data_IF_858722457577
#
_entry.id   IF_858722457577
#
_cell.length_a   1.000
_cell.length_b   1.000
_cell.length_c   1.000
_cell.angle_alpha   90.00
_cell.angle_beta   90.00
_cell.angle_gamma   90.00
#
_symmetry.space_group_name_H-M   'P 1'
#
loop_
_entity.id
_entity.type
_entity.pdbx_description
1 polymer ?
#
# COMPACT_ATOMS: atom_id res chain seq x y z
N UNK A 1 9.70 -3.68 -4.32
CA UNK A 1 9.32 -1.57 -4.87
C UNK A 1 10.33 -1.75 -5.73
N UNK A 2 11.73 -1.75 -5.68
CA UNK A 2 12.41 -1.08 -6.44
C UNK A 2 12.73 -2.34 -7.59
N UNK A 3 12.66 -3.20 -7.49
CA UNK A 3 12.70 -4.19 -8.50
C UNK A 3 11.37 -4.38 -9.90
N UNK A 4 10.60 -3.64 -9.15
CA UNK A 4 9.73 -3.42 -9.73
C UNK A 4 9.24 -2.20 -10.67
N UNK A 5 9.90 -1.12 -10.31
CA UNK A 5 10.30 0.31 -10.50
C UNK A 5 11.84 -0.36 -11.65
N UNK A 6 12.54 -0.61 -11.05
CA UNK A 6 13.45 -1.23 -12.31
C UNK A 6 12.49 -1.93 -13.74
N UNK A 7 11.82 -3.25 -13.29
CA UNK A 7 11.17 -3.26 -14.69
C UNK A 7 10.50 -2.41 -15.27
N UNK A 8 9.88 -1.13 -14.58
CA UNK A 8 8.49 -0.49 -15.61
C UNK A 8 9.82 0.51 -16.51
N UNK A 9 11.00 0.50 -16.09
CA UNK A 9 12.02 0.97 -16.58
C UNK A 9 12.74 2.26 -15.57
N UNK A 10 14.26 3.01 -16.05
CA UNK A 10 14.96 3.90 -15.22
C UNK A 10 14.86 5.48 -14.90
N UNK A 11 13.25 5.61 -14.98
CA UNK A 11 12.62 6.74 -14.79
C UNK A 11 11.93 7.03 -13.42
N UNK A 12 12.76 8.31 -13.12
CA UNK A 12 12.68 8.40 -11.11
C UNK A 12 11.57 9.09 -10.92
N UNK A 13 10.01 8.78 -11.80
CA UNK A 13 8.56 9.08 -11.34
C UNK A 13 8.64 7.59 -10.97
N UNK A 14 8.75 6.14 -11.56
CA UNK A 14 8.54 5.08 -11.02
C UNK A 14 8.81 5.08 -9.52
N UNK A 15 9.94 5.01 -9.34
CA UNK A 15 10.88 4.83 -8.23
C UNK A 15 10.10 6.01 -7.11
N UNK A 16 9.18 6.81 -7.32
CA UNK A 16 8.94 7.73 -5.91
C UNK A 16 7.34 7.21 -6.16
N UNK A 17 6.73 6.65 -6.71
CA UNK A 17 5.26 5.98 -6.61
C UNK A 17 5.45 4.64 -5.90
N UNK A 18 6.81 3.92 -6.27
CA UNK A 18 6.77 2.29 -5.58
C UNK A 18 7.28 2.54 -4.41
N UNK A 19 7.81 3.94 -4.00
CA UNK A 19 8.66 4.22 -2.30
C UNK A 19 7.25 4.84 -1.65
N UNK A 20 6.28 5.10 -2.46
CA UNK A 20 4.82 5.49 -1.42
C UNK A 20 4.51 4.16 -1.05
N UNK A 21 4.24 3.06 -2.06
CA UNK A 21 3.25 2.24 -1.65
C UNK A 21 4.00 1.23 -0.18
N UNK A 22 4.94 0.77 -0.10
CA UNK A 22 5.23 0.21 1.22
C UNK A 22 4.74 1.47 2.51
N UNK A 23 5.16 2.69 1.93
CA UNK A 23 4.54 3.42 3.53
C UNK A 23 3.12 3.43 3.64
N UNK A 24 2.54 3.66 2.41
CA UNK A 24 0.90 2.90 2.22
C UNK A 24 0.14 1.80 3.35
N UNK A 25 1.14 0.97 2.70
CA UNK A 25 0.71 -0.57 2.95
C UNK A 25 0.92 -0.65 4.38
N UNK A 26 2.20 -0.19 5.17
CA UNK A 26 2.19 -0.33 6.36
C UNK A 26 1.13 0.56 7.36
N UNK A 27 1.24 2.09 6.89
CA UNK A 27 -0.23 2.85 7.34
C UNK A 27 -1.49 1.82 7.38
N UNK A 28 -2.06 1.32 6.70
CA UNK A 28 -3.26 0.76 5.95
C UNK A 28 -2.66 -0.79 7.16
N UNK A 29 -1.75 -1.76 7.15
CA UNK A 29 -1.80 -2.89 8.36
C UNK A 29 -2.17 -2.75 9.56
N UNK A 30 -1.15 -1.33 10.29
CA UNK A 30 -1.17 -0.98 11.62
C UNK A 30 -2.51 -0.31 11.75
N UNK A 31 -3.40 0.26 11.10
CA UNK A 31 -4.71 1.23 11.24
C UNK A 31 -5.94 0.01 11.29
N UNK A 32 -5.54 -0.65 10.26
CA UNK A 32 -6.41 -2.03 10.22
C UNK A 32 -6.58 -2.85 11.50
N UNK A 33 -5.41 -3.29 11.72
CA UNK A 33 -4.69 -4.41 13.28
C UNK A 33 -5.48 -3.42 14.60
N UNK A 34 -5.36 -2.00 14.43
CA UNK A 34 -5.67 -0.89 15.53
C UNK A 34 -7.20 -1.06 15.61
N UNK A 35 -8.16 -0.86 14.80
CA UNK A 35 -9.48 -0.76 14.41
C UNK A 35 -10.27 -1.67 14.65
N UNK A 36 -9.71 -3.02 14.09
CA UNK A 36 -10.89 -4.22 13.59
C UNK A 36 -11.21 -4.63 15.30
N UNK A 37 -11.04 -4.50 15.66
CA UNK A 37 -11.64 -4.83 17.11
C UNK A 37 -12.13 -3.88 18.30
N UNK A 38 -12.34 -2.72 17.97
CA UNK A 38 -12.78 -1.52 18.16
C UNK A 38 -14.14 -0.82 18.00
N UNK A 39 -14.52 -1.28 16.86
CA UNK A 39 -15.55 -0.82 15.92
C UNK A 39 -16.76 -1.25 16.11
N UNK A 40 -18.14 -1.27 16.04
CA UNK A 40 -19.38 -1.55 16.00
C UNK A 40 -19.50 -2.16 14.79
N UNK A 41 -20.13 -2.98 13.96
CA UNK A 41 -20.61 -3.50 13.25
C UNK A 41 -20.90 -2.44 12.19
N UNK A 42 -21.96 -1.51 12.52
CA UNK A 42 -22.12 -0.16 11.70
C UNK A 42 -21.22 1.03 11.32
N UNK A 43 -20.39 0.96 12.45
CA UNK A 43 -18.78 2.00 12.32
C UNK A 43 -18.14 0.92 11.23
N UNK A 44 -18.15 0.08 11.56
CA UNK A 44 -17.22 -0.98 10.80
C UNK A 44 -17.32 -0.75 8.90
N UNK A 45 -18.89 -1.04 8.55
CA UNK A 45 -19.21 -0.66 7.36
C UNK A 45 -19.22 0.63 6.85
N UNK A 46 -19.19 1.83 7.34
CA UNK A 46 -18.96 3.24 7.15
C UNK A 46 -16.79 3.25 7.22
N UNK A 47 -16.45 2.30 8.18
CA UNK A 47 -15.01 2.28 7.81
C UNK A 47 -14.38 2.08 6.40
N UNK A 48 -14.94 0.53 6.00
CA UNK A 48 -14.71 -0.30 4.97
C UNK A 48 -15.13 0.64 3.81
N UNK A 49 -15.48 1.69 3.89
CA UNK A 49 -16.28 2.62 2.41
C UNK A 49 -15.22 3.72 2.75
N UNK A 50 -14.88 4.17 3.52
CA UNK A 50 -13.55 5.29 3.54
C UNK A 50 -12.63 4.84 3.43
N UNK A 51 -12.01 3.62 3.89
CA UNK A 51 -10.80 2.75 3.82
C UNK A 51 -10.49 2.99 2.48
N UNK A 52 -11.64 2.54 1.67
CA UNK A 52 -11.57 2.19 0.13
C UNK A 52 -11.43 3.05 -0.51
N UNK A 53 -12.08 4.06 -0.21
CA UNK A 53 -12.37 5.73 -0.83
C UNK A 53 -10.65 6.46 -0.49
N UNK A 54 -10.08 6.19 0.52
CA UNK A 54 -8.72 6.49 0.72
C UNK A 54 -7.55 6.03 -0.05
N UNK A 55 -7.67 4.55 -0.06
CA UNK A 55 -7.01 3.60 -0.93
C UNK A 55 -7.11 4.20 -2.57
N UNK A 56 -8.32 4.35 -3.13
CA UNK A 56 -8.62 4.89 -4.14
C UNK A 56 -7.74 6.11 -4.49
N UNK A 57 -7.58 7.30 -3.72
CA UNK A 57 -7.39 8.22 -4.18
C UNK A 57 -5.38 7.95 -3.37
N UNK A 58 -5.07 7.36 -3.01
CA UNK A 58 -4.12 6.71 -2.53
C UNK A 58 -3.14 6.32 -4.41
N UNK A 59 -4.09 5.48 -4.65
CA UNK A 59 -3.80 4.94 -6.15
C UNK A 59 -3.76 5.98 -7.32
N UNK A 60 -4.57 6.74 -7.09
CA UNK A 60 -4.53 7.80 -7.96
C UNK A 60 -3.26 9.17 -8.15
N UNK A 61 -2.82 9.27 -6.70
CA UNK A 61 -1.76 9.85 -6.38
C UNK A 61 -0.44 9.53 -6.86
N UNK A 62 -0.30 7.94 -6.59
CA UNK A 62 0.95 7.62 -6.90
C UNK A 62 1.15 7.28 -8.37
N UNK A 63 -0.41 6.77 -9.38
CA UNK A 63 -0.13 7.10 -10.60
C UNK A 63 0.29 8.02 -11.60
N UNK A 64 0.10 9.28 -11.02
CA UNK A 64 0.83 10.64 -10.75
C UNK A 64 2.64 10.18 -11.93
N UNK A 65 3.26 9.37 -10.77
CA UNK A 65 4.73 9.53 -10.81
C UNK A 65 5.06 8.43 -11.77
N UNK A 66 4.03 7.95 -12.41
CA UNK A 66 4.04 6.99 -13.98
C UNK A 66 4.00 7.72 -14.98
N UNK A 67 2.90 8.96 -14.61
CA UNK A 67 2.38 9.96 -15.86
C UNK A 67 3.32 10.85 -16.09
N UNK A 68 3.99 11.35 -15.11
CA UNK A 68 5.24 12.49 -15.17
C UNK A 68 6.26 12.14 -15.62
N UNK A 69 7.05 11.03 -14.80
CA UNK A 69 7.96 10.30 -15.63
C UNK A 69 9.31 11.22 -14.74
N UNK A 70 9.36 12.22 -14.74
CA UNK A 70 10.29 13.11 -14.24
C UNK A 70 10.13 13.54 -12.54
N UNK A 71 11.28 13.30 -11.75
CA UNK A 71 11.58 13.78 -10.55
C UNK A 71 10.29 15.10 -10.10
N UNK A 72 11.31 16.04 -10.75
CA UNK A 72 11.18 17.32 -10.62
C UNK A 72 9.46 17.70 -10.62
N UNK A 73 8.70 17.36 -11.53
CA UNK A 73 7.22 17.04 -12.21
C UNK A 73 6.81 16.58 -11.52
N UNK A 74 6.86 15.41 -10.85
CA UNK A 74 5.93 14.55 -10.03
C UNK A 74 6.47 15.17 -8.48
N UNK A 75 7.41 15.72 -7.78
CA UNK A 75 7.48 16.90 -6.76
C UNK A 75 6.79 17.78 -6.90
N UNK A 76 6.75 18.55 -7.49
CA UNK A 76 5.70 20.14 -8.28
C UNK A 76 4.70 19.24 -8.02
N UNK A 77 3.93 18.57 -8.91
CA UNK A 77 2.78 17.98 -8.85
C UNK A 77 1.83 17.53 -7.32
N UNK A 78 2.99 16.71 -6.53
CA UNK A 78 2.63 16.42 -5.34
C UNK A 78 3.36 18.05 -4.08
N UNK A 79 3.71 18.49 -4.72
CA UNK A 79 3.88 19.50 -3.71
C UNK A 79 2.76 20.79 -3.98
N UNK A 80 1.95 20.72 -5.13
CA UNK A 80 0.94 21.50 -5.27
C UNK A 80 -0.24 21.43 -4.62
N UNK A 81 -0.19 19.88 -4.40
CA UNK A 81 -1.45 19.23 -3.42
C UNK A 81 -0.91 18.64 -1.74
N UNK A 82 0.01 19.70 -1.74
CA UNK A 82 0.94 19.54 -0.05
C UNK A 82 1.08 18.28 0.39
N UNK A 83 1.51 17.53 -0.48
CA UNK A 83 1.75 15.84 -0.06
C UNK A 83 1.11 15.53 0.68
N UNK A 84 -0.55 15.30 0.44
CA UNK A 84 -1.60 15.12 1.19
C UNK A 84 -2.12 13.46 1.34
N UNK A 85 -1.59 12.78 0.52
CA UNK A 85 -1.67 11.47 0.69
C UNK A 85 -0.40 10.75 1.67
N UNK A 86 1.15 11.41 1.47
CA UNK A 86 1.94 11.42 2.77
C UNK A 86 1.52 11.51 3.76
N UNK A 87 1.02 12.82 3.88
CA UNK A 87 0.82 13.40 5.66
C UNK A 87 -0.48 12.37 6.09
N UNK A 88 -1.56 11.55 5.00
CA UNK A 88 -2.56 11.04 5.73
C UNK A 88 -1.92 9.39 5.83
N UNK A 89 -0.61 8.83 5.16
CA UNK A 89 -0.29 7.75 5.59
C UNK A 89 0.74 7.90 6.71
N UNK A 90 1.20 8.64 6.90
CA UNK A 90 2.07 8.71 8.33
C UNK A 90 0.85 9.26 9.66
N UNK A 91 -0.17 10.19 9.53
CA UNK A 91 -1.15 10.55 9.98
C UNK A 91 -1.73 8.98 10.51
N UNK A 92 -1.89 8.07 9.89
CA UNK A 92 -2.41 6.66 9.44
C UNK A 92 -1.42 5.24 10.14
N UNK A 93 -0.46 5.60 10.03
CA UNK A 93 0.55 4.96 10.76
C UNK A 93 0.96 5.43 11.99
N UNK A 94 0.98 6.67 12.60
CA UNK A 94 1.05 7.07 13.93
C UNK A 94 -0.29 7.12 14.73
N UNK A 95 -1.25 7.01 14.09
CA UNK A 95 -2.57 6.60 14.96
C UNK A 95 -2.21 4.80 14.93
N UNK A 96 -2.24 4.00 14.45
CA UNK A 96 -2.29 3.10 14.12
C UNK A 96 -0.85 2.51 15.43
N UNK A 97 0.64 2.93 15.26
CA UNK A 97 1.30 2.90 16.16
C UNK A 97 0.88 2.94 17.75
N UNK A 98 0.06 4.29 17.88
CA UNK A 98 -0.56 4.99 19.11
C UNK A 98 -1.81 3.96 19.69
N UNK A 99 -2.59 3.42 19.05
CA UNK A 99 -3.87 2.27 19.67
C UNK A 99 -3.51 1.19 19.25
N UNK A 100 -2.65 0.43 18.29
CA UNK A 100 -1.82 -0.76 18.93
C UNK A 100 -0.55 -1.37 19.70
N UNK A 101 -0.60 -0.10 20.47
CA UNK A 101 1.01 -0.36 21.49
C UNK A 101 1.07 -1.39 21.94
N UNK A 102 0.62 -3.08 21.27
CA UNK A 102 0.85 -4.63 21.84
C UNK A 102 1.61 -5.30 20.11
N UNK A 103 3.11 -5.29 20.35
CA UNK A 103 3.67 -5.98 19.63
C UNK A 103 2.67 -6.50 18.05
N UNK A 104 3.56 -6.31 16.46
CA UNK A 104 3.04 -6.93 15.90
C UNK A 104 3.74 -8.40 15.15
N UNK A 105 2.51 -9.43 15.84
CA UNK A 105 2.98 -10.64 15.10
C UNK A 105 2.73 -10.66 13.89
N UNK A 106 4.19 -10.92 13.99
CA UNK A 106 5.22 -11.18 12.41
C UNK A 106 4.07 -12.19 11.75
N UNK A 107 3.18 -11.46 10.84
CA UNK A 107 2.70 -12.19 9.71
C UNK A 107 3.79 -13.24 8.75
N UNK A 108 4.14 -14.23 9.33
CA UNK A 108 5.02 -15.15 8.25
C UNK A 108 4.64 -15.44 7.04
N UNK A 109 5.25 -14.71 5.78
CA UNK A 109 4.75 -15.06 5.08
C UNK A 109 5.39 -16.60 4.32
N UNK A 110 4.20 -17.03 4.50
CA UNK A 110 4.78 -18.74 3.81
C UNK A 110 4.77 -18.50 2.54
N UNK A 111 5.98 -19.24 1.84
CA UNK A 111 5.89 -18.72 0.65
C UNK A 111 4.59 -20.12 -0.31
N UNK A 112 4.65 -19.34 -1.22
CA UNK A 112 3.48 -19.87 -2.03
C UNK A 112 4.13 -21.17 -2.21
N UNK A 113 3.67 -22.76 -2.32
CA UNK A 113 4.59 -23.95 -2.65
C UNK A 113 3.91 -23.65 -4.15
N UNK A 114 4.40 -23.80 -5.19
CA UNK A 114 4.82 -23.88 -6.52
C UNK A 114 4.33 -25.20 -6.58
N UNK A 115 3.07 -25.56 -6.64
CA UNK A 115 1.83 -26.92 -7.28
C UNK A 115 3.18 -27.52 -8.26
N UNK A 116 3.72 -28.02 -8.89
CA UNK A 116 4.10 -28.84 -9.60
C UNK A 116 3.51 -29.62 -10.19
N UNK A 117 2.22 -29.39 -11.29
CA UNK A 117 1.32 -30.62 -11.98
C UNK A 117 1.94 -31.54 -11.82
N UNK A 118 1.08 -33.24 -11.23
CA UNK A 118 1.26 -34.33 -11.62
C UNK A 118 1.27 -34.70 -13.04
N UNK A 119 2.41 -34.80 -13.79
CA UNK A 119 3.13 -36.26 -14.43
C UNK A 119 2.23 -36.93 -15.36
N UNK A 120 2.01 -36.29 -16.92
CA UNK A 120 2.07 -36.92 -17.99
C UNK A 120 2.23 -38.55 -17.77
N UNK A 121 1.66 -39.57 -17.62
CA UNK A 121 1.85 -40.86 -17.34
C UNK A 121 0.82 -41.59 -17.24
N UNK A 122 0.19 -41.98 -18.08
CA UNK A 122 -0.99 -43.34 -17.87
C UNK A 122 -2.00 -43.26 -19.45
N UNK A 123 -1.10 -44.20 -20.20
CA UNK A 123 -2.10 -45.22 -20.94
C UNK A 123 -3.16 -44.66 -21.48
N UNK A 124 -3.34 -44.40 -22.60
CA UNK A 124 -4.14 -45.48 -23.98
C UNK A 124 -3.67 -44.72 -25.26
#
# INVERSE_FOLDING_TARGET
MLLSAYWHGLHPGYYLSFLTIPLCLAAEGRLESALRGRLSPGAQKAWDWVHWFLKMRAYDYMCMGFVLLSLGDTLRYWASIYFCIHILALAALGLGLALGGGSPSRRKTAPQATSLAPEKLREE
#
